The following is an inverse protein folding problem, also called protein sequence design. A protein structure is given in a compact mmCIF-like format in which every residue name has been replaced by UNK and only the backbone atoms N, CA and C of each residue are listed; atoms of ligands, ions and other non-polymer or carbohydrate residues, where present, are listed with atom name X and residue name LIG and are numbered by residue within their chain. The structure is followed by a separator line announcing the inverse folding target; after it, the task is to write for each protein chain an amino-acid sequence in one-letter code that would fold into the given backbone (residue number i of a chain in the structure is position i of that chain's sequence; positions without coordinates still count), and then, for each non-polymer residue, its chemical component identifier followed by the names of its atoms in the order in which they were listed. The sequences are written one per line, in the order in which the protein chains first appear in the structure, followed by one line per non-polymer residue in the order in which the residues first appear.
data_IF_214666807183
#
_entry.id   IF_214666807183
#
_cell.length_a   1.000
_cell.length_b   1.000
_cell.length_c   1.000
_cell.angle_alpha   90.00
_cell.angle_beta   90.00
_cell.angle_gamma   90.00
#
_symmetry.space_group_name_H-M   'P 1'
#
loop_
_entity.id
_entity.type
_entity.pdbx_description
1 polymer ?
#
# COMPACT_ATOMS: atom_id res chain seq x y z
N UNK A 1 14.44 -12.47 15.40
CA UNK A 1 13.36 -12.07 14.13
C UNK A 1 12.33 -13.28 14.33
N UNK A 2 12.74 -14.56 14.83
CA UNK A 2 11.52 -15.72 14.31
C UNK A 2 10.62 -15.70 15.96
N UNK A 3 10.66 -15.39 16.97
CA UNK A 3 9.89 -15.24 18.35
C UNK A 3 9.23 -13.77 18.03
N UNK A 4 8.62 -13.44 17.31
CA UNK A 4 8.29 -11.80 16.74
C UNK A 4 7.18 -12.34 15.60
N UNK A 5 7.19 -13.78 15.24
CA UNK A 5 6.31 -14.22 14.43
C UNK A 5 5.19 -15.39 14.99
N UNK A 6 3.40 -14.90 14.87
CA UNK A 6 2.79 -15.08 15.59
C UNK A 6 2.56 -17.15 14.49
N UNK A 7 3.70 -17.28 14.73
CA UNK A 7 3.66 -18.65 14.15
C UNK A 7 4.29 -20.11 15.44
N UNK A 8 3.56 -21.62 15.23
CA UNK A 8 3.50 -22.34 16.67
C UNK A 8 5.21 -22.93 15.92
N UNK A 9 5.67 -22.53 15.02
CA UNK A 9 6.22 -23.53 14.11
C UNK A 9 7.31 -22.32 12.70
N UNK A 10 7.92 -21.53 13.50
CA UNK A 10 8.05 -20.49 12.17
C UNK A 10 9.57 -21.97 11.78
N UNK A 11 9.99 -21.98 9.82
CA UNK A 11 10.40 -22.48 9.14
C UNK A 11 11.71 -21.66 8.95
N UNK A 12 12.71 -21.42 10.11
CA UNK A 12 13.72 -20.65 10.13
C UNK A 12 14.31 -20.63 8.28
N UNK A 13 15.01 -21.84 8.13
CA UNK A 13 15.52 -21.65 6.86
C UNK A 13 14.84 -20.79 5.67
N UNK A 14 13.69 -21.24 5.69
CA UNK A 14 12.73 -20.47 4.76
C UNK A 14 12.84 -18.93 4.84
N UNK A 15 12.73 -18.73 6.49
CA UNK A 15 12.51 -17.18 6.73
C UNK A 15 13.67 -16.00 6.24
N UNK A 16 15.10 -17.23 6.35
CA UNK A 16 16.23 -16.43 5.93
C UNK A 16 16.68 -16.38 4.55
N UNK A 17 15.72 -17.31 3.79
CA UNK A 17 15.95 -17.43 2.22
C UNK A 17 14.99 -15.99 1.73
N UNK A 18 13.95 -15.82 2.51
CA UNK A 18 12.80 -14.81 2.35
C UNK A 18 13.92 -13.71 2.52
N UNK A 19 14.34 -13.65 3.66
CA UNK A 19 15.12 -12.21 3.98
C UNK A 19 16.16 -11.54 3.10
N UNK A 20 17.23 -12.60 3.01
CA UNK A 20 18.12 -12.53 2.06
C UNK A 20 17.69 -12.03 0.82
N UNK A 21 16.41 -12.27 0.21
CA UNK A 21 15.97 -11.98 -1.10
C UNK A 21 15.69 -10.29 -0.90
N UNK A 22 14.76 -9.87 0.17
CA UNK A 22 14.01 -9.15 0.28
C UNK A 22 15.31 -7.75 0.77
N UNK A 23 16.83 -8.21 1.74
CA UNK A 23 17.93 -7.47 1.63
C UNK A 23 18.62 -7.15 -0.02
N UNK A 24 18.62 -8.25 -0.79
CA UNK A 24 19.17 -8.13 -2.07
C UNK A 24 18.12 -7.04 -3.34
N UNK A 25 16.91 -6.73 -2.77
CA UNK A 25 16.01 -6.15 -3.29
C UNK A 25 16.24 -4.52 -2.17
N UNK A 26 17.08 -4.60 -1.72
CA UNK A 26 17.43 -3.24 -0.89
C UNK A 26 15.74 -2.79 0.30
N UNK A 27 15.27 -4.11 0.49
CA UNK A 27 13.99 -3.71 1.26
C UNK A 27 14.15 -3.41 2.85
N UNK A 28 14.95 -4.65 2.85
CA UNK A 28 15.58 -4.54 4.32
C UNK A 28 17.14 -4.58 4.27
N UNK A 29 17.89 -4.15 5.18
CA UNK A 29 19.43 -3.99 5.13
C UNK A 29 19.70 -5.19 6.33
N UNK A 30 21.43 -5.69 5.99
CA UNK A 30 21.69 -6.01 7.27
C UNK A 30 23.06 -5.79 7.52
N UNK A 31 23.53 -5.66 9.21
CA UNK A 31 24.76 -5.25 9.78
C UNK A 31 25.40 -6.19 9.86
N UNK A 32 26.94 -5.92 9.72
CA UNK A 32 28.07 -6.82 9.89
C UNK A 32 27.81 -7.54 11.33
N UNK A 33 28.11 -9.01 10.63
CA UNK A 33 28.32 -9.88 12.19
C UNK A 33 29.47 -9.22 12.18
N UNK A 34 29.74 -8.44 13.89
CA UNK A 34 31.16 -8.52 14.61
C UNK A 34 31.91 -9.62 15.08
N UNK A 35 32.77 -9.75 14.90
CA UNK A 35 34.03 -10.82 14.93
C UNK A 35 33.24 -11.69 16.01
N UNK A 36 32.65 -11.71 17.03
CA UNK A 36 32.22 -12.46 18.04
C UNK A 36 30.81 -13.00 18.14
N UNK A 37 29.80 -12.30 16.41
CA UNK A 37 28.04 -12.47 16.34
C UNK A 37 28.19 -13.50 15.11
N UNK A 38 27.49 -14.65 15.29
CA UNK A 38 27.56 -15.30 14.28
C UNK A 38 25.64 -14.95 13.72
N UNK A 39 25.27 -14.44 13.97
CA UNK A 39 23.60 -13.91 14.04
C UNK A 39 23.78 -12.87 13.19
N UNK A 40 23.10 -13.14 11.87
CA UNK A 40 22.64 -12.04 10.83
C UNK A 40 21.90 -11.14 11.79
N UNK A 41 21.87 -9.98 11.96
CA UNK A 41 20.98 -9.12 12.28
C UNK A 41 20.19 -8.44 10.96
N UNK A 42 18.83 -8.06 11.10
CA UNK A 42 18.00 -7.33 9.98
C UNK A 42 17.34 -6.19 10.88
N UNK A 43 17.95 -4.85 9.50
CA UNK A 43 17.72 -3.34 9.86
C UNK A 43 16.67 -3.03 8.88
N UNK A 44 15.55 -1.86 9.08
CA UNK A 44 14.81 -1.70 8.69
C UNK A 44 15.54 -0.40 7.67
N UNK A 45 15.01 -0.30 6.38
CA UNK A 45 15.57 0.75 5.37
C UNK A 45 14.19 1.83 5.29
N UNK A 46 14.65 2.59 4.59
CA UNK A 46 13.10 3.53 4.27
C UNK A 46 12.28 3.16 3.38
N UNK A 47 12.65 1.94 2.39
CA UNK A 47 11.46 1.57 1.78
C UNK A 47 10.57 0.68 2.78
N UNK A 48 11.13 -0.08 3.48
CA UNK A 48 10.54 -1.01 4.51
C UNK A 48 9.66 -0.15 5.73
N UNK A 49 10.11 0.68 5.73
CA UNK A 49 9.07 1.70 7.11
C UNK A 49 7.83 2.08 5.95
N UNK A 50 7.92 2.45 5.26
CA UNK A 50 6.45 2.48 4.72
C UNK A 50 5.17 0.85 4.73
N UNK A 51 6.10 0.04 4.58
CA UNK A 51 5.32 -0.95 5.15
C UNK A 51 4.78 -2.01 6.39
N UNK A 52 5.44 -0.87 7.34
CA UNK A 52 4.89 -0.83 9.06
C UNK A 52 3.38 -0.25 9.27
N UNK A 53 2.40 -1.24 9.61
CA UNK A 53 1.80 -0.98 10.42
C UNK A 53 1.91 0.58 11.74
N UNK A 54 1.70 1.83 11.36
CA UNK A 54 1.97 2.56 12.27
C UNK A 54 0.31 2.30 13.02
N UNK A 55 -0.09 2.51 14.02
CA UNK A 55 -1.46 2.98 14.53
C UNK A 55 -2.07 4.32 13.98
N UNK A 56 -1.08 5.53 13.75
CA UNK A 56 -1.80 6.28 13.46
C UNK A 56 -1.53 6.56 11.74
N UNK A 57 -1.40 5.91 10.94
CA UNK A 57 -1.03 6.61 9.16
C UNK A 57 -1.30 5.07 8.61
N UNK A 58 -1.82 5.24 7.28
CA UNK A 58 -2.02 3.84 6.42
C UNK A 58 -1.02 3.34 6.17
N UNK A 59 -0.68 1.83 5.91
CA UNK A 59 0.42 1.43 5.52
C UNK A 59 0.46 0.82 4.18
N UNK A 60 1.28 1.06 3.76
CA UNK A 60 1.65 0.39 2.18
C UNK A 60 1.59 -1.18 1.69
N UNK A 61 1.76 -1.61 3.21
CA UNK A 61 1.44 -3.03 2.92
C UNK A 61 0.26 -3.94 2.66
N UNK A 62 -1.04 -3.13 2.93
CA UNK A 62 -2.45 -3.15 2.53
C UNK A 62 -2.17 -2.58 0.97
N UNK A 63 -1.51 -1.99 0.47
CA UNK A 63 -1.36 -1.70 -1.15
C UNK A 63 -0.87 -3.48 -1.36
N UNK A 64 0.54 -3.48 -1.37
CA UNK A 64 1.53 -5.03 -1.87
C UNK A 64 -0.02 -6.20 -1.45
N UNK A 65 -0.58 -6.50 -0.15
CA UNK A 65 -1.86 -7.33 0.10
C UNK A 65 -2.86 -7.47 -1.41
N UNK A 66 -3.16 -6.10 -1.42
CA UNK A 66 -3.87 -5.75 -2.87
C UNK A 66 -3.85 -6.66 -4.46
N UNK A 67 -2.78 -6.25 -4.54
CA UNK A 67 -1.92 -6.30 -5.64
C UNK A 67 -1.66 -7.71 -6.05
N UNK A 68 -0.87 -8.17 -5.14
CA UNK A 68 -0.98 -10.04 -4.80
C UNK A 68 -2.04 -10.92 -4.67
N UNK A 69 -3.34 -10.22 -4.31
CA UNK A 69 -4.48 -10.75 -4.38
C UNK A 69 -5.10 -11.30 -5.67
N UNK A 70 -5.56 -13.03 -5.21
CA UNK A 70 -5.63 -13.37 -6.37
C UNK A 70 -6.77 -12.96 -7.78
N UNK A 71 -7.37 -12.08 -6.97
CA UNK A 71 -8.80 -11.62 -7.58
C UNK A 71 -7.51 -10.12 -8.69
N UNK A 72 -7.03 -9.49 -8.35
CA UNK A 72 -6.47 -8.29 -9.00
C UNK A 72 -5.20 -9.15 -9.37
N UNK A 73 -4.63 -10.09 -9.13
CA UNK A 73 -3.65 -11.07 -9.95
C UNK A 73 -4.26 -11.76 -11.20
N UNK A 74 -5.37 -12.44 -11.87
CA UNK A 74 -6.28 -13.12 -12.63
C UNK A 74 -6.17 -11.99 -13.45
N UNK A 75 -6.70 -10.73 -13.97
CA UNK A 75 -6.29 -9.95 -14.90
C UNK A 75 -5.39 -10.18 -15.81
N UNK A 76 -4.31 -9.96 -15.02
CA UNK A 76 -2.68 -10.18 -16.11
C UNK A 76 -2.34 -11.50 -16.81
N UNK A 77 -3.32 -12.21 -16.74
CA UNK A 77 -2.86 -13.65 -17.32
C UNK A 77 -4.30 -13.48 -18.90
N UNK A 78 -4.97 -12.43 -19.14
CA UNK A 78 -6.10 -12.30 -20.06
C UNK A 78 -5.44 -10.61 -20.95
N UNK A 79 -4.03 -10.24 -20.37
CA UNK A 79 -3.65 -8.90 -21.31
C UNK A 79 -3.12 -9.31 -22.94
N UNK A 80 -2.92 -10.35 -23.08
CA UNK A 80 -2.40 -11.04 -24.11
C UNK A 80 -3.60 -10.98 -25.30
N UNK A 81 -4.79 -10.83 -24.76
CA UNK A 81 -6.34 -11.11 -25.14
C UNK A 81 -7.27 -9.96 -25.04
N UNK A 82 -6.69 -8.47 -24.75
CA UNK A 82 -7.84 -7.48 -24.49
C UNK A 82 -7.31 -6.47 -24.71
N UNK A 83 -6.26 -5.91 -26.34
CA UNK A 83 -5.93 -5.27 -26.89
C UNK A 83 -7.26 -4.56 -27.32
N UNK A 84 -7.91 -3.21 -26.57
CA UNK A 84 -8.90 -2.94 -26.81
C UNK A 84 -9.93 -3.13 -25.93
N UNK A 85 -9.81 -4.19 -24.66
CA UNK A 85 -10.68 -4.09 -23.89
C UNK A 85 -10.36 -4.70 -22.30
N UNK A 86 -11.32 -4.88 -21.28
CA UNK A 86 -10.86 -4.49 -19.91
C UNK A 86 -10.25 -6.09 -19.10
N UNK A 87 -8.98 -6.45 -18.89
CA UNK A 87 -8.57 -7.77 -18.51
C UNK A 87 -9.47 -8.14 -17.16
N UNK A 88 -9.38 -7.09 -16.64
CA UNK A 88 -10.80 -7.92 -15.66
C UNK A 88 -12.04 -8.28 -15.63
N UNK A 89 -12.76 -7.57 -16.81
CA UNK A 89 -14.16 -8.22 -16.92
C UNK A 89 -13.99 -9.18 -17.29
N UNK A 90 -12.98 -9.49 -18.40
CA UNK A 90 -12.88 -10.48 -19.15
C UNK A 90 -11.85 -12.11 -17.82
N UNK A 91 -11.49 -11.89 -17.10
CA UNK A 91 -11.02 -12.28 -15.70
C UNK A 91 -12.33 -12.56 -14.32
N UNK A 92 -13.10 -11.90 -14.67
CA UNK A 92 -14.21 -12.08 -13.63
C UNK A 92 -15.63 -12.35 -14.13
N UNK A 93 -16.00 -11.56 -15.00
CA UNK A 93 -16.91 -11.46 -16.00
C UNK A 93 -17.92 -10.37 -15.91
N UNK A 94 -17.42 -9.36 -14.62
CA UNK A 94 -17.72 -8.27 -14.32
C UNK A 94 -16.92 -6.87 -14.39
N UNK A 95 -17.57 -6.19 -14.68
CA UNK A 95 -16.55 -4.29 -14.24
C UNK A 95 -16.33 -4.75 -12.49
N UNK A 96 -14.93 -3.68 -12.67
CA UNK A 96 -14.18 -3.81 -11.24
C UNK A 96 -15.31 -3.78 -10.18
N UNK A 97 -15.88 -1.96 -10.84
CA UNK A 97 -16.73 -1.55 -9.97
C UNK A 97 -18.13 -2.63 -9.63
N UNK A 98 -18.76 -3.28 -10.29
CA UNK A 98 -19.79 -3.89 -10.24
C UNK A 98 -19.41 -4.84 -9.00
N UNK A 99 -18.00 -5.54 -9.78
CA UNK A 99 -17.28 -6.81 -8.78
C UNK A 99 -16.94 -6.48 -6.94
N UNK A 100 -16.75 -4.65 -6.41
CA UNK A 100 -16.65 -4.35 -5.29
C UNK A 100 -17.67 -4.03 -4.99
N UNK A 101 -19.00 -3.46 -5.70
CA UNK A 101 -20.12 -3.46 -4.85
C UNK A 101 -20.69 -5.13 -4.49
N UNK A 102 -20.16 -5.55 -5.03
CA UNK A 102 -21.23 -7.14 -5.30
C UNK A 102 -20.75 -7.56 -3.95
N UNK A 103 -18.78 -7.84 -3.58
CA UNK A 103 -18.11 -8.65 -3.18
C UNK A 103 -17.70 -7.53 -1.54
N UNK A 104 -18.13 -7.91 -0.39
CA UNK A 104 -17.75 -7.18 0.53
C UNK A 104 -16.10 -7.16 1.12
N UNK A 105 -16.04 -8.27 0.81
CA UNK A 105 -14.49 -8.87 1.51
C UNK A 105 -13.54 -8.08 0.08
N UNK A 106 -13.42 -7.98 -0.79
CA UNK A 106 -13.19 -7.58 -2.03
C UNK A 106 -13.20 -6.04 -1.71
N UNK A 107 -14.20 -5.52 -1.34
CA UNK A 107 -14.21 -3.98 -1.00
C UNK A 107 -13.39 -3.48 0.00
N UNK A 108 -13.74 -4.28 0.88
CA UNK A 108 -12.47 -3.91 1.98
C UNK A 108 -10.96 -3.70 1.70
N UNK A 109 -10.18 -4.96 1.18
CA UNK A 109 -9.33 -5.02 0.74
C UNK A 109 -9.41 -3.35 -0.37
N UNK A 110 -9.97 -3.51 -1.54
CA UNK A 110 -9.46 -2.46 -2.24
C UNK A 110 -9.66 -1.26 -1.82
N UNK A 111 -10.65 -1.23 -0.23
CA UNK A 111 -10.46 0.29 0.60
C UNK A 111 -9.50 0.21 1.46
N UNK A 112 -8.84 -0.35 1.89
CA UNK A 112 -7.41 -0.34 2.40
C UNK A 112 -6.78 -0.15 1.85
N UNK A 113 -6.41 -0.87 0.08
CA UNK A 113 -5.47 -0.48 -0.55
C UNK A 113 -5.62 1.17 -1.33
N UNK A 114 -6.93 1.22 -1.51
CA UNK A 114 -6.84 2.96 -2.37
C UNK A 114 -6.35 4.18 -1.19
N UNK A 115 -7.20 4.08 0.04
CA UNK A 115 -6.46 4.58 1.04
C UNK A 115 -5.17 4.75 1.25
N UNK A 116 -4.71 3.46 1.65
CA UNK A 116 -2.84 3.65 1.85
C UNK A 116 -2.16 4.40 0.33
N UNK A 117 -2.47 3.93 -0.65
CA UNK A 117 -1.87 4.67 -1.42
C UNK A 117 -2.40 6.17 -1.69
N UNK A 118 -3.54 6.85 -1.75
CA UNK A 118 -4.17 8.42 -1.49
C UNK A 118 -3.41 8.76 -0.48
N UNK A 119 -3.05 8.47 0.24
CA UNK A 119 -2.23 8.60 1.97
C UNK A 119 -0.91 9.33 0.81
N UNK A 120 -0.04 8.61 0.37
CA UNK A 120 1.09 8.41 0.27
C UNK A 120 1.50 9.34 -0.89
N UNK A 121 0.53 9.72 -1.89
CA UNK A 121 0.04 10.37 -3.34
C UNK A 121 0.42 11.79 -2.38
N UNK A 122 -1.02 11.89 -1.09
CA UNK A 122 -1.25 13.46 -0.89
C UNK A 122 0.35 14.13 0.04
N UNK A 123 0.66 12.72 0.59
CA UNK A 123 1.76 13.27 1.27
C UNK A 123 2.63 14.29 0.49
N UNK A 124 3.17 13.75 -0.32
CA UNK A 124 4.13 14.12 -1.31
C UNK A 124 3.45 15.34 -2.18
N UNK A 125 2.62 15.46 -2.44
CA UNK A 125 1.95 15.93 -3.00
C UNK A 125 1.43 17.44 -2.56
N UNK A 126 0.68 17.32 -1.18
CA UNK A 126 0.22 18.47 -0.52
C UNK A 126 1.85 19.60 -0.58
N UNK A 127 2.69 18.74 -0.32
CA UNK A 127 4.00 19.73 -0.08
C UNK A 127 4.44 20.66 -1.17
N UNK A 128 4.26 20.06 -2.74
CA UNK A 128 4.71 20.60 -3.92
C UNK A 128 3.41 21.31 -4.36
N UNK A 129 1.85 21.04 -3.60
CA UNK A 129 0.68 22.00 -4.39
C UNK A 129 0.22 22.99 -3.06
N UNK A 130 1.34 23.17 -2.13
CA UNK A 130 0.76 23.68 -0.83
C UNK A 130 0.30 24.99 -1.33
N UNK A 131 0.70 26.04 -2.02
CA UNK A 131 0.87 27.17 -2.32
C UNK A 131 -0.51 27.84 -3.45
N UNK A 132 -1.02 26.79 -3.79
CA UNK A 132 -2.14 26.45 -4.51
C UNK A 132 -3.34 26.18 -3.71
N UNK A 133 -3.14 25.24 -2.70
CA UNK A 133 -4.12 24.92 -1.57
C UNK A 133 -4.14 26.62 -0.39
N UNK A 134 -3.38 26.90 -0.58
CA UNK A 134 -3.01 28.60 0.21
C UNK A 134 -4.02 29.87 -0.46
N UNK A 135 -3.28 29.83 -1.61
CA UNK A 135 -4.25 30.48 -2.79
C UNK A 135 -5.57 30.65 -3.13
N UNK A 136 -6.09 29.52 -2.46
CA UNK A 136 -7.94 29.59 -1.90
C UNK A 136 -8.36 30.01 -0.96
N UNK A 137 -9.37 30.93 -0.83
CA UNK A 137 -9.52 32.08 -0.37
C UNK A 137 -10.53 31.47 0.83
N UNK A 138 -10.63 31.76 1.84
CA UNK A 138 -11.06 31.04 3.00
C UNK A 138 -13.19 30.93 3.05
N UNK A 139 -13.62 30.77 1.28
CA UNK A 139 -15.00 30.66 0.99
C UNK A 139 -14.83 29.83 -0.02
N UNK A 140 -13.84 28.82 -0.32
CA UNK A 140 -13.28 27.73 -1.63
C UNK A 140 -13.98 26.70 -1.03
N UNK A 141 -14.76 25.85 -1.28
CA UNK A 141 -15.11 24.29 -1.06
C UNK A 141 -14.42 23.29 -1.90
N UNK A 142 -14.02 22.49 -1.03
CA UNK A 142 -13.06 21.02 -2.07
C UNK A 142 -13.93 19.88 -1.91
N UNK A 143 -14.20 19.55 -2.92
CA UNK A 143 -14.91 18.10 -3.21
C UNK A 143 -13.57 17.29 -4.09
N UNK A 144 -14.08 16.03 -2.93
CA UNK A 144 -13.19 14.64 -3.39
C UNK A 144 -14.39 13.88 -4.41
N UNK A 145 -14.30 14.26 -5.25
CA UNK A 145 -15.02 12.94 -6.34
C UNK A 145 -14.74 11.73 -6.23
N UNK A 146 -15.40 10.41 -5.74
CA UNK A 146 -14.78 9.55 -5.91
C UNK A 146 -13.85 9.20 -4.43
N UNK A 147 -13.66 10.15 -3.49
CA UNK A 147 -12.84 10.13 -2.85
C UNK A 147 -13.50 8.92 -1.37
N UNK A 148 -14.14 7.93 -1.37
CA UNK A 148 -14.59 6.98 -0.79
C UNK A 148 -14.56 7.19 0.52
N UNK A 149 -13.29 6.67 0.95
CA UNK A 149 -12.82 6.86 2.79
C UNK A 149 -12.61 7.92 3.22
N UNK A 150 -12.55 9.50 2.28
CA UNK A 150 -12.83 10.65 2.59
C UNK A 150 -10.86 10.65 3.05
N UNK A 151 -10.56 9.79 3.46
CA UNK A 151 -9.19 10.20 4.02
C UNK A 151 -8.09 11.26 3.04
N UNK A 152 -8.47 11.04 1.52
CA UNK A 152 -7.71 12.21 1.04
C UNK A 152 -8.12 13.80 1.13
N UNK A 153 -9.59 14.01 1.38
CA UNK A 153 -9.89 15.46 1.66
C UNK A 153 -9.66 15.25 3.19
N UNK A 154 -9.61 14.21 3.87
CA UNK A 154 -9.45 14.44 5.44
C UNK A 154 -8.20 15.19 5.62
N UNK A 155 -6.61 14.78 4.70
CA UNK A 155 -5.27 14.78 4.69
C UNK A 155 -5.09 16.52 4.26
N UNK A 156 -6.19 16.95 3.02
CA UNK A 156 -6.29 18.40 2.73
C UNK A 156 -6.33 19.62 3.74
N UNK A 157 -7.82 18.82 4.46
CA UNK A 157 -8.17 19.96 5.53
C UNK A 157 -7.81 19.94 6.76
N UNK A 158 -6.95 19.10 7.05
CA UNK A 158 -5.90 19.38 8.32
C UNK A 158 -4.38 19.67 7.90
N UNK A 159 -4.41 19.79 6.61
CA UNK A 159 -2.95 21.10 6.44
C UNK A 159 -3.34 22.51 6.06
N UNK A 160 -4.54 22.67 5.70
CA UNK A 160 -5.51 23.76 5.16
C UNK A 160 -6.30 23.96 5.80
N UNK A 161 -6.82 24.15 7.20
CA UNK A 161 -7.94 24.57 7.65
C UNK A 161 -8.65 25.91 7.23
N UNK A 162 -8.22 26.52 6.47
CA UNK A 162 -8.82 27.25 6.16
C UNK A 162 -9.90 27.17 4.57
N UNK A 163 -10.04 26.24 4.17
CA UNK A 163 -10.49 25.02 3.37
C UNK A 163 -11.81 24.55 3.82
#
# INVERSE_FOLDING_TARGET
MATGIRSPSPNIDYLARVMKLLVHKRIFTTSQPTADDEEVVYDLTNSSRWLLKDSSEPSLAEMVLAENHPILTAPWHYLSKCVGGEAFTKAHGYHIWDFVAANREFNLLFSDHLACTSNVVLKAGSSAYREGFVAMGSRSMVVDVGGRTGMALAEIVKNHPHI
#
